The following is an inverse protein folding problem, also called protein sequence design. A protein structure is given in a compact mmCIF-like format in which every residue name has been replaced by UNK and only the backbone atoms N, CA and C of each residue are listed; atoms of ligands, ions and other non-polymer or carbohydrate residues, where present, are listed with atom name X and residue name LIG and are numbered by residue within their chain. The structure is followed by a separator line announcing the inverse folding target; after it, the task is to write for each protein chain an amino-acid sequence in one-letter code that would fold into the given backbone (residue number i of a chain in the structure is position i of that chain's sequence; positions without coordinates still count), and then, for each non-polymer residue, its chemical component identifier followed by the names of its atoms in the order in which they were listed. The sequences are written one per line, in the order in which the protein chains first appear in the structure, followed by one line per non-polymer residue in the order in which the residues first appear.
data_IF_413483591067
#
_entry.id   IF_413483591067
#
_cell.length_a   1.000
_cell.length_b   1.000
_cell.length_c   1.000
_cell.angle_alpha   90.00
_cell.angle_beta   90.00
_cell.angle_gamma   90.00
#
_symmetry.space_group_name_H-M   'P 1'
#
loop_
_entity.id
_entity.type
_entity.pdbx_description
1 polymer ?
#
# COMPACT_ATOMS: atom_id res chain seq x y z
N UNK A 1 -12.68 24.55 -1.86
CA UNK A 1 -12.65 23.41 -0.81
C UNK A 1 -11.55 22.79 0.13
N UNK A 2 -12.07 23.38 1.61
CA UNK A 2 -10.97 23.47 2.13
C UNK A 2 -10.05 22.51 2.49
N UNK A 3 -8.83 22.31 2.65
CA UNK A 3 -8.04 21.40 2.44
C UNK A 3 -7.84 20.26 3.55
N UNK A 4 -8.40 20.59 4.67
CA UNK A 4 -8.76 19.64 5.83
C UNK A 4 -9.70 18.48 5.56
N UNK A 5 -10.25 18.48 4.11
CA UNK A 5 -11.46 17.77 3.79
C UNK A 5 -10.49 16.46 3.30
N UNK A 6 -9.51 16.90 2.11
CA UNK A 6 -8.59 15.78 1.53
C UNK A 6 -7.80 14.92 2.56
N UNK A 7 -7.25 16.12 3.68
CA UNK A 7 -6.35 15.23 4.92
C UNK A 7 -6.86 14.20 5.34
N UNK A 8 -8.38 14.51 6.03
CA UNK A 8 -9.19 13.68 6.62
C UNK A 8 -9.51 12.19 6.25
N UNK A 9 -9.73 12.38 4.70
CA UNK A 9 -9.98 11.41 3.45
C UNK A 9 -8.81 10.58 3.49
N UNK A 10 -7.61 10.90 3.64
CA UNK A 10 -6.26 10.41 3.47
C UNK A 10 -6.13 9.93 5.32
N UNK A 11 -5.90 10.24 6.60
CA UNK A 11 -6.23 9.52 7.24
C UNK A 11 -7.33 8.31 7.46
N UNK A 12 -7.61 8.63 6.70
CA UNK A 12 -9.67 7.60 6.52
C UNK A 12 -8.80 6.33 6.20
N UNK A 13 -8.13 6.58 4.84
CA UNK A 13 -7.42 5.47 4.19
C UNK A 13 -6.61 4.82 4.79
N UNK A 14 -5.93 5.53 5.52
CA UNK A 14 -4.59 5.20 6.69
C UNK A 14 -4.84 4.16 7.47
N UNK A 15 -6.21 4.58 7.77
CA UNK A 15 -6.60 3.65 9.22
C UNK A 15 -7.60 2.17 8.41
N UNK A 16 -8.44 2.51 7.53
CA UNK A 16 -8.98 1.24 6.61
C UNK A 16 -7.23 0.20 6.06
N UNK A 17 -6.18 0.95 5.76
CA UNK A 17 -4.99 -0.09 5.63
C UNK A 17 -4.57 -0.78 6.66
N UNK A 18 -4.42 -0.04 7.48
CA UNK A 18 -3.95 -0.59 9.05
C UNK A 18 -4.98 -1.68 9.19
N UNK A 19 -6.25 -1.36 9.16
CA UNK A 19 -6.88 -2.20 9.85
C UNK A 19 -6.99 -3.90 8.64
N UNK A 20 -7.03 -4.03 7.01
CA UNK A 20 -6.48 -4.68 6.47
C UNK A 20 -5.31 -5.80 6.58
N UNK A 21 -4.06 -4.33 6.78
CA UNK A 21 -2.65 -5.21 7.04
C UNK A 21 -2.68 -6.17 8.77
N UNK A 22 -3.51 -5.49 9.36
CA UNK A 22 -3.47 -6.66 10.37
C UNK A 22 -4.36 -7.64 10.02
N UNK A 23 -5.69 -7.54 9.75
CA UNK A 23 -6.29 -8.83 9.20
C UNK A 23 -5.48 -9.46 8.27
N UNK A 24 -4.73 -9.54 7.67
CA UNK A 24 -3.80 -9.96 6.62
C UNK A 24 -2.79 -10.86 7.46
N UNK A 25 -1.84 -9.83 8.32
CA UNK A 25 -0.90 -10.41 9.46
C UNK A 25 -1.68 -11.65 10.45
N UNK A 26 -2.56 -11.12 10.90
CA UNK A 26 -3.47 -11.92 11.62
C UNK A 26 -3.93 -13.29 10.83
N UNK A 27 -4.24 -13.54 9.69
CA UNK A 27 -4.24 -14.72 8.89
C UNK A 27 -3.04 -15.10 8.12
N UNK A 28 -1.89 -14.79 8.04
CA UNK A 28 -0.39 -15.27 7.98
C UNK A 28 -0.59 -15.99 9.11
N UNK A 29 -0.55 -15.50 10.37
CA UNK A 29 -0.06 -15.87 12.04
C UNK A 29 -1.08 -17.45 12.24
N UNK A 30 -2.45 -17.39 11.31
CA UNK A 30 -2.92 -18.13 11.64
C UNK A 30 -2.53 -19.48 10.37
N UNK A 31 -2.20 -18.98 9.61
CA UNK A 31 -1.77 -20.22 8.38
C UNK A 31 -0.81 -21.12 8.72
N UNK A 32 -0.70 -22.41 8.38
CA UNK A 32 0.06 -23.52 8.11
C UNK A 32 1.26 -23.24 7.81
N UNK A 33 1.53 -22.34 6.78
CA UNK A 33 2.62 -21.92 5.93
C UNK A 33 2.37 -19.89 6.16
N UNK A 34 3.65 -19.88 6.83
CA UNK A 34 3.63 -18.29 6.98
C UNK A 34 4.34 -18.18 5.77
N UNK A 35 4.19 -16.66 5.25
CA UNK A 35 4.60 -16.42 3.99
C UNK A 35 5.82 -15.26 4.38
N UNK A 36 7.30 -15.36 4.40
CA UNK A 36 8.29 -14.53 5.52
C UNK A 36 8.43 -13.12 4.57
N UNK A 37 7.97 -12.66 3.25
CA UNK A 37 7.35 -11.70 2.88
C UNK A 37 6.63 -10.52 3.00
N UNK A 38 5.71 -10.83 3.99
CA UNK A 38 4.40 -10.20 4.42
C UNK A 38 4.25 -8.96 5.04
N UNK A 39 5.67 -9.15 5.84
CA UNK A 39 5.90 -7.88 6.81
C UNK A 39 6.67 -6.62 5.40
N UNK A 40 6.98 -7.31 4.64
CA UNK A 40 8.11 -5.95 3.99
C UNK A 40 6.61 -5.64 3.21
N UNK A 41 5.66 -6.37 2.36
CA UNK A 41 4.95 -6.09 1.53
C UNK A 41 3.98 -4.94 2.40
N UNK A 42 3.72 -5.34 3.84
CA UNK A 42 3.11 -4.02 4.65
C UNK A 42 3.67 -2.80 4.61
N UNK A 43 5.05 -3.01 5.12
CA UNK A 43 5.76 -2.15 5.38
C UNK A 43 6.36 -0.85 3.88
N UNK A 44 6.06 -1.43 2.67
CA UNK A 44 6.12 -1.04 1.71
C UNK A 44 4.92 0.17 1.10
N UNK A 45 3.85 -0.74 1.62
CA UNK A 45 2.13 -0.02 1.76
C UNK A 45 2.26 1.46 2.43
N UNK A 46 2.90 1.46 3.64
CA UNK A 46 2.79 2.77 4.05
C UNK A 46 3.43 3.51 3.56
N UNK A 47 4.88 3.74 3.31
CA UNK A 47 5.61 4.06 1.86
C UNK A 47 5.06 4.93 0.72
N UNK A 48 4.37 3.82 0.05
CA UNK A 48 3.38 3.94 -1.04
C UNK A 48 2.50 5.06 -0.78
N UNK A 49 1.76 5.24 0.44
CA UNK A 49 0.79 5.78 1.12
C UNK A 49 1.38 7.21 1.12
N UNK A 50 2.36 7.23 1.79
CA UNK A 50 2.97 8.46 2.21
C UNK A 50 3.56 9.43 1.38
N UNK A 51 3.87 8.83 -0.07
CA UNK A 51 4.27 8.65 -1.13
C UNK A 51 3.00 9.78 -1.85
N UNK A 52 1.84 9.12 -2.34
CA UNK A 52 0.91 9.76 -2.52
C UNK A 52 0.37 10.77 -1.82
N UNK A 53 0.43 10.83 -0.33
CA UNK A 53 -0.38 11.62 0.23
C UNK A 53 1.02 13.09 -0.14
N UNK A 54 2.03 13.17 -0.24
CA UNK A 54 3.34 14.45 -0.58
C UNK A 54 2.80 14.76 -1.67
N UNK A 55 2.06 14.07 -3.10
CA UNK A 55 2.27 14.32 -4.15
C UNK A 55 0.69 15.00 -4.31
N UNK A 56 -0.31 14.46 -3.41
CA UNK A 56 -1.14 15.36 -3.28
C UNK A 56 -1.44 16.46 -2.78
N UNK A 57 -0.30 16.76 -1.71
CA UNK A 57 0.08 18.15 -1.07
C UNK A 57 0.60 18.70 -2.26
N UNK A 58 1.49 18.52 -3.17
CA UNK A 58 2.37 19.53 -4.26
C UNK A 58 1.58 20.28 -4.82
N UNK A 59 0.55 20.26 -4.97
CA UNK A 59 -0.25 21.56 -5.92
C UNK A 59 -1.59 21.59 -4.96
N UNK A 60 -2.04 23.19 -4.99
CA UNK A 60 -3.29 23.32 -4.59
C UNK A 60 -4.47 23.80 -5.08
N UNK A 61 -4.36 22.72 -6.58
CA UNK A 61 -5.65 22.42 -7.52
C UNK A 61 -6.28 21.86 -7.13
N UNK A 62 -7.23 21.68 -7.12
CA UNK A 62 -8.67 20.85 -6.52
C UNK A 62 -8.65 19.40 -7.54
N UNK A 63 -8.50 19.53 -8.69
CA UNK A 63 -8.69 18.19 -9.73
C UNK A 63 -7.34 17.56 -9.45
N UNK A 64 -5.94 18.19 -9.32
CA UNK A 64 -4.92 17.13 -9.20
C UNK A 64 -5.05 16.16 -7.65
N UNK A 65 -5.51 16.87 -6.98
CA UNK A 65 -5.94 16.17 -5.75
C UNK A 65 -6.26 15.31 -5.60
N UNK A 66 -7.88 15.39 -6.09
CA UNK A 66 -8.85 14.49 -6.86
C UNK A 66 -8.56 12.88 -7.69
N UNK A 67 -7.36 13.78 -8.30
CA UNK A 67 -6.96 12.12 -9.58
C UNK A 67 -5.98 12.11 -8.94
N UNK A 68 -4.89 12.18 -8.20
CA UNK A 68 -4.08 11.63 -7.25
C UNK A 68 -4.47 10.97 -6.02
N UNK A 69 -5.76 11.27 -6.04
CA UNK A 69 -6.06 10.61 -4.79
C UNK A 69 -6.49 9.42 -5.69
N UNK A 70 -7.74 9.11 -6.27
CA UNK A 70 -8.42 7.93 -7.42
C UNK A 70 -7.31 7.28 -7.97
N UNK A 71 -6.29 7.61 -8.19
CA UNK A 71 -5.08 7.03 -8.62
C UNK A 71 -4.11 6.45 -7.33
N UNK A 72 -4.22 6.74 -6.49
CA UNK A 72 -3.67 5.93 -4.98
C UNK A 72 -4.91 5.01 -4.40
N UNK A 73 -5.85 5.21 -5.05
CA UNK A 73 -7.12 4.51 -4.14
C UNK A 73 -6.55 2.82 -5.23
N UNK A 74 -6.62 2.93 -6.49
CA UNK A 74 -6.23 2.08 -7.28
C UNK A 74 -4.86 1.01 -7.15
N UNK A 75 -3.93 2.25 -6.71
CA UNK A 75 -2.65 1.60 -7.02
C UNK A 75 -2.53 1.14 -5.43
N UNK A 76 -2.66 1.59 -4.59
CA UNK A 76 -2.89 0.89 -2.87
C UNK A 76 -3.86 -0.29 -2.66
N UNK A 77 -4.87 -0.31 -3.50
CA UNK A 77 -6.08 -1.57 -3.62
C UNK A 77 -4.90 -3.24 -4.18
N UNK A 78 -4.59 -2.41 -5.58
CA UNK A 78 -3.67 -3.74 -6.31
C UNK A 78 -2.29 -3.98 -5.74
N UNK A 79 -1.98 -3.37 -4.70
CA UNK A 79 -0.70 -3.96 -3.73
C UNK A 79 -1.34 -4.70 -2.82
N UNK A 80 -2.44 -4.28 -1.92
CA UNK A 80 -3.33 -4.95 -1.08
C UNK A 80 -3.68 -6.39 -1.34
N UNK A 81 -4.16 -6.76 -2.58
CA UNK A 81 -5.16 -7.31 -3.07
C UNK A 81 -3.79 -8.55 -3.64
N UNK A 82 -2.60 -8.41 -3.75
CA UNK A 82 -1.93 -9.71 -3.84
C UNK A 82 -0.64 -8.96 -4.83
N UNK A 83 -0.93 -7.69 -5.26
CA UNK A 83 -0.09 -7.22 -6.25
C UNK A 83 1.38 -7.06 -5.51
N UNK A 84 1.86 -6.84 -4.12
CA UNK A 84 2.50 -6.80 -3.25
C UNK A 84 3.52 -8.08 -3.23
N UNK A 85 2.57 -9.30 -2.88
CA UNK A 85 3.08 -10.13 -2.88
C UNK A 85 3.98 -10.99 -4.02
N UNK A 86 3.36 -10.96 -5.16
CA UNK A 86 3.52 -11.41 -6.54
C UNK A 86 4.89 -10.68 -6.88
N UNK A 87 4.85 -9.09 -6.76
CA UNK A 87 6.20 -8.69 -6.72
C UNK A 87 7.27 -9.47 -5.55
N UNK A 88 6.73 -9.83 -4.57
CA UNK A 88 7.65 -9.99 -3.84
C UNK A 88 8.27 -11.56 -4.15
N UNK A 89 7.54 -12.57 -4.55
CA UNK A 89 7.54 -13.45 -4.99
C UNK A 89 8.28 -13.44 -6.51
N UNK A 90 7.89 -12.73 -7.28
CA UNK A 90 8.64 -12.41 -8.82
C UNK A 90 9.97 -12.32 -8.28
N UNK A 91 10.84 -10.99 -7.41
CA UNK A 91 12.35 -10.93 -6.80
C UNK A 91 12.98 -11.85 -6.40
N UNK A 92 12.27 -12.25 -5.24
CA UNK A 92 12.73 -13.41 -4.81
C UNK A 92 13.12 -14.87 -5.53
N UNK A 93 12.67 -15.06 -6.84
CA UNK A 93 12.69 -16.35 -7.44
C UNK A 93 13.88 -16.03 -8.57
N UNK A 94 14.01 -14.76 -8.75
CA UNK A 94 15.21 -14.17 -9.56
C UNK A 94 16.02 -14.12 -9.18
N UNK A 95 16.28 -13.57 -7.91
CA UNK A 95 17.26 -13.86 -6.66
C UNK A 95 17.72 -14.90 -6.94
N UNK A 96 17.15 -15.95 -6.58
CA UNK A 96 17.32 -17.60 -6.47
C UNK A 96 18.21 -18.44 -7.83
N UNK A 97 17.12 -17.62 -8.85
CA UNK A 97 18.07 -18.51 -9.92
C UNK A 97 19.47 -18.34 -10.28
N UNK A 98 19.62 -16.47 -10.40
CA UNK A 98 20.48 -15.93 -10.70
C UNK A 98 22.22 -16.50 -9.54
N UNK A 99 21.38 -16.89 -8.12
CA UNK A 99 22.57 -17.95 -6.94
C UNK A 99 22.90 -18.90 -7.02
N UNK A 100 22.66 -19.70 -8.25
CA UNK A 100 22.73 -21.19 -8.40
C UNK A 100 23.80 -21.21 -10.13
#
# INVERSE_FOLDING_TARGET
MRGWIFHSLNIIILLLMSVFNLFAWFGNALSAVSTPGISIVFGVSYILWGIFYVIQSLKNTNIWRITWFLISLIVLWYWEFGGGTTLYNFLFIYCSFVLT
#
